data_IF_207104393764
#
_entry.id   IF_207104393764
#
_cell.length_a   1.000
_cell.length_b   1.000
_cell.length_c   1.000
_cell.angle_alpha   90.00
_cell.angle_beta   90.00
_cell.angle_gamma   90.00
#
_symmetry.space_group_name_H-M   'P 1'
#
loop_
_entity.id
_entity.type
_entity.pdbx_description
1 polymer ?
#
# COMPACT_ATOMS: atom_id res chain seq x y z
N UNK A 1 31.82 27.13 -3.25
CA UNK A 1 30.80 27.15 -2.43
C UNK A 1 29.74 26.03 -2.88
N UNK A 2 30.02 25.04 -1.19
CA UNK A 2 29.59 24.01 -0.96
C UNK A 2 27.67 23.81 -0.92
N UNK A 3 27.48 23.08 -2.53
CA UNK A 3 25.89 23.25 -1.75
C UNK A 3 25.20 22.27 -0.75
N UNK A 4 24.88 23.05 0.28
CA UNK A 4 24.12 22.22 1.17
C UNK A 4 22.99 21.42 0.73
N UNK A 5 23.09 19.82 0.99
CA UNK A 5 21.68 19.46 0.77
C UNK A 5 20.91 19.34 1.41
N UNK A 6 19.93 20.54 1.18
CA UNK A 6 18.74 20.44 2.36
C UNK A 6 18.22 19.26 2.33
N UNK A 7 18.47 18.83 3.94
CA UNK A 7 17.31 17.79 4.25
C UNK A 7 16.01 18.37 3.45
N UNK A 8 14.93 17.95 2.95
CA UNK A 8 13.94 17.75 2.32
C UNK A 8 13.03 17.14 4.01
N UNK A 9 12.16 18.08 4.43
CA UNK A 9 11.30 17.70 5.50
C UNK A 9 10.58 16.76 5.05
N UNK A 10 10.04 15.60 5.75
CA UNK A 10 9.00 14.71 5.24
C UNK A 10 8.02 14.97 4.81
N UNK A 11 7.58 15.58 3.79
CA UNK A 11 6.13 16.01 3.57
C UNK A 11 5.12 15.11 3.47
N UNK A 12 5.31 13.61 3.91
CA UNK A 12 4.15 12.72 4.06
C UNK A 12 4.39 12.48 6.13
N UNK A 13 3.49 12.75 6.32
CA UNK A 13 2.89 11.86 7.82
C UNK A 13 2.14 11.33 8.00
N UNK A 14 2.10 10.12 8.27
CA UNK A 14 1.65 8.69 8.22
C UNK A 14 1.56 8.68 10.01
N UNK A 15 -0.21 8.48 10.25
CA UNK A 15 -0.26 8.56 11.33
C UNK A 15 -1.31 6.97 12.14
N UNK A 16 -1.39 6.02 12.73
CA UNK A 16 -1.82 5.38 12.94
C UNK A 16 -2.68 5.44 14.75
N UNK A 17 -3.74 4.91 14.78
CA UNK A 17 -4.75 5.32 15.98
C UNK A 17 -4.57 4.31 16.63
N UNK A 18 -3.47 2.74 16.84
CA UNK A 18 -3.53 2.03 17.60
C UNK A 18 -1.62 2.04 17.68
N UNK A 19 -1.00 1.61 18.46
CA UNK A 19 0.10 1.00 18.47
C UNK A 19 1.34 0.57 17.52
N UNK A 20 2.04 1.46 17.25
CA UNK A 20 3.07 1.03 16.01
C UNK A 20 3.66 -0.43 16.18
N UNK A 21 3.73 -0.96 15.16
CA UNK A 21 3.92 -2.17 15.14
C UNK A 21 5.02 -2.47 13.26
N UNK A 22 5.39 -3.28 13.53
CA UNK A 22 6.21 -3.78 12.33
C UNK A 22 5.33 -3.75 10.96
N UNK A 23 4.55 -4.54 10.61
CA UNK A 23 3.23 -4.18 9.82
C UNK A 23 3.03 -2.67 9.84
N UNK A 24 2.96 -1.62 9.96
CA UNK A 24 2.68 -0.48 10.00
C UNK A 24 4.18 0.62 9.72
N UNK A 25 4.93 -0.11 10.29
CA UNK A 25 6.18 0.31 9.20
C UNK A 25 6.64 0.23 8.08
N UNK A 26 6.25 -1.10 7.70
CA UNK A 26 6.42 -1.49 6.07
C UNK A 26 5.44 -0.82 5.55
N UNK A 27 3.66 -0.43 6.06
CA UNK A 27 3.29 0.18 4.94
C UNK A 27 3.76 1.55 5.19
N UNK A 28 3.80 2.57 6.12
CA UNK A 28 4.69 3.70 6.14
C UNK A 28 5.53 4.08 5.06
N UNK A 29 6.57 2.92 4.90
CA UNK A 29 7.60 2.64 4.20
C UNK A 29 7.22 2.86 2.74
N UNK A 30 6.30 1.93 2.22
CA UNK A 30 5.79 1.77 1.17
C UNK A 30 4.98 3.05 0.28
N UNK A 31 4.19 3.29 1.71
CA UNK A 31 3.37 4.98 1.11
C UNK A 31 4.47 5.81 1.19
N UNK A 32 5.72 6.10 1.74
CA UNK A 32 6.75 7.15 1.65
C UNK A 32 7.41 6.94 0.31
N UNK A 33 7.59 6.10 -0.36
CA UNK A 33 7.97 5.35 -1.24
C UNK A 33 7.29 5.94 -2.65
N UNK A 34 6.01 5.56 -2.65
CA UNK A 34 4.98 6.27 -3.88
C UNK A 34 4.31 7.36 -3.63
N UNK A 35 4.30 7.94 -2.20
CA UNK A 35 3.59 9.57 -2.54
C UNK A 35 4.75 10.23 -3.17
N UNK A 36 4.31 11.15 -3.97
CA UNK A 36 5.26 12.51 -4.50
C UNK A 36 4.49 13.95 -4.37
N UNK A 37 5.91 13.95 -3.43
CA UNK A 37 6.07 15.69 -2.89
C UNK A 37 5.43 16.73 -3.91
N UNK A 38 4.79 17.14 -3.90
CA UNK A 38 3.99 18.16 -4.81
C UNK A 38 4.73 19.94 -4.66
N UNK A 39 5.16 19.51 -3.86
CA UNK A 39 6.46 20.84 -3.37
C UNK A 39 6.88 20.58 -1.99
N UNK A 40 7.95 21.51 -1.62
CA UNK A 40 8.58 21.49 -0.17
C UNK A 40 7.69 21.96 0.97
N UNK A 41 6.91 22.75 0.49
CA UNK A 41 5.74 23.19 1.81
C UNK A 41 4.64 22.79 1.90
N UNK A 42 4.17 21.95 1.04
CA UNK A 42 2.65 21.43 0.89
C UNK A 42 2.96 19.70 1.98
N UNK A 43 2.16 19.43 3.39
CA UNK A 43 2.53 18.56 3.94
C UNK A 43 1.03 17.43 3.59
N UNK A 44 0.99 16.27 3.17
CA UNK A 44 -0.13 15.33 3.12
C UNK A 44 0.20 14.83 4.48
N UNK A 45 -0.99 14.49 4.97
CA UNK A 45 -1.41 13.65 6.11
C UNK A 45 -2.34 12.56 6.07
N UNK A 46 -1.80 11.51 6.34
CA UNK A 46 -2.17 10.30 6.06
C UNK A 46 -3.08 9.41 7.40
N UNK A 47 -3.80 9.05 7.59
CA UNK A 47 -4.45 8.88 9.14
C UNK A 47 -5.06 7.28 8.69
N UNK A 48 -4.65 6.70 9.38
CA UNK A 48 -4.93 5.31 9.83
C UNK A 48 -6.15 5.24 10.77
N UNK A 49 -7.37 4.78 10.72
CA UNK A 49 -8.17 4.33 12.10
C UNK A 49 -8.84 3.29 11.80
N UNK A 50 -7.62 2.26 12.63
CA UNK A 50 -7.99 0.59 12.49
C UNK A 50 -9.15 0.52 13.65
N UNK A 51 -10.56 0.01 12.64
CA UNK A 51 -11.67 -0.16 13.44
C UNK A 51 -11.87 -1.73 13.92
N UNK A 52 -11.22 -2.73 13.33
CA UNK A 52 -11.20 -4.08 13.04
C UNK A 52 -10.16 -4.41 13.05
N UNK A 53 -9.16 -5.52 13.81
CA UNK A 53 -7.73 -6.31 13.34
C UNK A 53 -8.24 -7.46 12.67
N UNK A 54 -7.71 -8.27 11.60
CA UNK A 54 -7.80 -9.24 11.10
C UNK A 54 -6.39 -10.00 10.26
N UNK A 55 -6.94 -11.16 9.66
CA UNK A 55 -5.82 -11.39 8.87
C UNK A 55 -4.93 -10.71 7.67
N UNK A 56 -6.03 -9.98 6.97
CA UNK A 56 -6.21 -9.42 6.25
C UNK A 56 -5.38 -7.56 6.20
N UNK A 57 -5.52 -7.22 7.18
CA UNK A 57 -5.24 -5.85 8.11
C UNK A 57 -4.45 -5.01 7.06
N UNK A 58 -2.74 -6.25 6.81
CA UNK A 58 -1.98 -5.07 5.72
C UNK A 58 -2.37 -4.88 4.21
N UNK A 59 -3.37 -5.38 3.75
CA UNK A 59 -3.92 -5.50 2.79
C UNK A 59 -4.64 -4.26 2.29
N UNK A 60 -5.87 -4.74 3.08
CA UNK A 60 -6.94 -3.50 3.71
C UNK A 60 -6.45 -2.28 4.13
N UNK A 61 -5.25 -2.01 4.94
CA UNK A 61 -4.52 -0.53 5.11
C UNK A 61 -3.75 0.43 3.66
N UNK A 62 -3.56 -0.85 2.71
CA UNK A 62 -3.01 -0.59 1.44
C UNK A 62 -4.13 0.01 0.58
N UNK A 63 -4.81 -0.86 0.54
CA UNK A 63 -5.76 -0.81 -0.63
C UNK A 63 -7.00 0.33 -0.04
N UNK A 64 -7.42 0.64 1.42
CA UNK A 64 -7.65 1.80 1.77
C UNK A 64 -7.08 2.92 1.18
N UNK A 65 -5.75 2.76 1.85
CA UNK A 65 -4.70 4.00 1.48
C UNK A 65 -5.12 4.41 -0.51
N UNK A 66 -5.15 3.48 -1.36
CA UNK A 66 -5.28 3.74 -2.13
C UNK A 66 -6.07 4.03 -3.13
N UNK A 67 -7.39 4.12 -2.40
CA UNK A 67 -8.62 4.35 -2.63
C UNK A 67 -8.66 6.01 -2.19
N UNK A 68 -8.30 5.85 -1.09
CA UNK A 68 -8.57 7.78 -0.53
C UNK A 68 -7.44 8.52 -1.06
N UNK A 69 -5.96 7.78 -2.13
CA UNK A 69 -4.78 8.50 -2.36
C UNK A 69 -6.02 9.13 -3.83
N UNK A 70 -6.30 8.20 -4.85
CA UNK A 70 -6.80 8.31 -6.09
C UNK A 70 -7.78 9.74 -5.82
N UNK A 71 -9.56 9.17 -4.49
CA UNK A 71 -10.54 10.04 -4.59
C UNK A 71 -9.77 11.56 -3.84
N UNK A 72 -8.43 11.79 -3.01
CA UNK A 72 -8.11 12.99 -2.79
C UNK A 72 -7.04 13.55 -3.42
N UNK A 73 -7.22 12.86 -5.14
CA UNK A 73 -6.10 13.17 -5.63
C UNK A 73 -4.73 13.47 -5.89
N UNK A 74 -3.82 12.71 -4.53
CA UNK A 74 -2.49 13.11 -4.04
C UNK A 74 -2.00 12.12 -5.31
N UNK A 75 -0.91 13.01 -5.80
CA UNK A 75 0.01 12.41 -6.47
C UNK A 75 0.62 11.13 -6.50
N UNK A 76 0.47 9.82 -6.94
CA UNK A 76 1.49 8.53 -7.08
C UNK A 76 2.45 7.96 -7.90
N UNK A 77 3.39 7.29 -7.44
CA UNK A 77 4.19 7.31 -8.59
C UNK A 77 4.03 5.71 -9.18
N UNK A 78 2.88 5.09 -8.48
CA UNK A 78 1.93 4.04 -9.28
C UNK A 78 0.83 3.60 -8.56
N UNK A 79 -0.57 3.66 -9.16
CA UNK A 79 -1.25 3.08 -8.45
C UNK A 79 -1.22 1.77 -7.54
N UNK A 80 -1.77 1.52 -6.72
CA UNK A 80 -1.17 0.07 -5.58
C UNK A 80 -2.35 -0.71 -5.79
N UNK A 81 -2.43 -2.00 -5.53
CA UNK A 81 -3.43 -2.52 -5.00
C UNK A 81 -2.60 -3.60 -4.13
N UNK A 82 -3.67 -4.41 -3.09
CA UNK A 82 -2.05 -5.43 -2.09
C UNK A 82 -3.36 -6.81 -2.03
N UNK A 83 -2.74 -7.94 -1.62
CA UNK A 83 -3.83 -8.57 -1.42
C UNK A 83 -2.95 -9.29 -0.10
N UNK A 84 -3.18 -11.12 0.85
CA UNK A 84 -3.27 -11.43 1.79
C UNK A 84 -3.77 -13.14 1.46
N UNK A 85 -2.98 -13.71 0.97
CA UNK A 85 -3.15 -15.13 1.14
C UNK A 85 -2.80 -15.88 2.26
N UNK A 86 -3.59 -16.21 3.24
CA UNK A 86 -3.10 -17.30 3.98
C UNK A 86 -3.78 -19.11 4.05
N UNK A 87 -2.22 -19.52 4.11
CA UNK A 87 -2.60 -21.20 3.58
C UNK A 87 -1.96 -21.67 5.12
N UNK A 88 -2.85 -22.46 5.72
CA UNK A 88 -2.41 -23.06 6.98
C UNK A 88 -1.74 -21.52 7.75
N UNK A 89 -0.64 -22.33 8.37
CA UNK A 89 0.23 -21.32 9.60
C UNK A 89 1.24 -20.05 8.38
N UNK A 90 0.66 -20.17 7.22
CA UNK A 90 1.48 -19.42 6.16
C UNK A 90 0.50 -18.38 5.63
N UNK A 91 1.46 -16.96 5.16
CA UNK A 91 1.04 -15.80 4.95
C UNK A 91 1.58 -15.13 4.19
N UNK A 92 1.37 -14.93 2.80
CA UNK A 92 1.75 -14.23 1.75
C UNK A 92 0.90 -12.89 1.66
N UNK A 93 1.95 -11.64 1.16
CA UNK A 93 1.29 -10.73 1.55
C UNK A 93 2.07 -9.43 -0.10
N UNK A 94 1.42 -9.65 -0.67
CA UNK A 94 1.49 -8.86 -2.19
C UNK A 94 1.01 -7.22 -2.14
N UNK A 95 2.30 -6.87 -2.59
CA UNK A 95 1.48 -5.01 -3.14
C UNK A 95 2.01 -5.19 -4.60
N UNK A 96 0.90 -4.73 -5.75
CA UNK A 96 1.55 -4.70 -7.20
C UNK A 96 1.37 -3.54 -7.47
N UNK A 97 1.98 -2.89 -8.42
CA UNK A 97 2.34 -1.58 -9.22
C UNK A 97 1.48 -1.81 -10.25
N UNK A 98 0.02 -1.01 -10.60
CA UNK A 98 -1.04 -0.84 -11.62
C UNK A 98 -0.25 -0.63 -12.54
N UNK A 99 0.77 0.56 -12.91
CA UNK A 99 1.26 0.98 -13.93
C UNK A 99 2.37 0.43 -14.87
N UNK A 100 3.56 0.16 -13.70
CA UNK A 100 4.54 -0.31 -13.93
C UNK A 100 4.37 -1.99 -13.68
N UNK A 101 3.02 -2.64 -13.34
CA UNK A 101 2.88 -4.12 -14.03
C UNK A 101 4.07 -5.23 -13.42
N UNK A 102 4.30 -4.53 -11.65
CA UNK A 102 5.48 -5.58 -11.38
C UNK A 102 4.78 -5.47 -9.70
N UNK A 103 5.31 -6.66 -8.98
CA UNK A 103 5.56 -6.15 -7.17
C UNK A 103 5.95 -4.98 -6.83
N UNK A 104 5.48 -4.10 -5.98
CA UNK A 104 6.06 -3.22 -5.00
C UNK A 104 6.63 -3.56 -4.20
N UNK A 105 6.42 -4.84 -3.53
CA UNK A 105 6.48 -5.29 -2.33
C UNK A 105 5.45 -6.86 -1.94
N UNK A 106 6.67 -7.79 -1.51
CA UNK A 106 6.09 -9.29 -0.99
C UNK A 106 6.88 -9.43 -0.38
N UNK A 107 5.66 -10.23 1.12
CA UNK A 107 6.18 -10.71 2.14
C UNK A 107 5.97 -11.74 2.41
N UNK A 108 6.46 -12.63 2.61
CA UNK A 108 6.26 -14.34 3.42
C UNK A 108 6.26 -14.28 4.53
N UNK A 109 5.69 -14.90 5.40
CA UNK A 109 5.59 -15.38 6.32
C UNK A 109 5.40 -16.87 6.75
N UNK A 110 6.76 -17.55 7.23
CA UNK A 110 6.20 -18.78 7.46
C UNK A 110 7.14 -19.45 5.85
N UNK A 111 7.41 -20.56 6.20
CA UNK A 111 8.26 -21.45 5.50
C UNK A 111 6.80 -21.78 3.80
N UNK A 112 7.32 -21.63 2.73
CA UNK A 112 6.65 -22.22 1.39
C UNK A 112 7.56 -23.27 0.81
N UNK A 113 7.28 -23.96 0.58
CA UNK A 113 8.12 -25.50 -0.33
C UNK A 113 8.18 -24.62 -1.58
N UNK A 114 6.97 -24.20 -2.21
CA UNK A 114 6.91 -23.58 -3.77
C UNK A 114 6.69 -22.24 -3.69
N UNK A 115 7.82 -20.86 -3.85
CA UNK A 115 7.79 -19.84 -3.54
C UNK A 115 7.00 -19.41 -5.13
N UNK A 116 7.13 -19.96 -5.55
CA UNK A 116 6.60 -19.69 -7.70
C UNK A 116 4.98 -20.20 -7.38
N UNK A 117 4.85 -21.20 -6.67
CA UNK A 117 2.77 -21.06 -6.95
C UNK A 117 2.51 -20.33 -5.74
N UNK A 118 2.73 -19.74 -4.73
CA UNK A 118 2.16 -18.84 -3.99
C UNK A 118 2.75 -17.64 -4.80
N UNK A 119 3.24 -17.10 -5.28
CA UNK A 119 3.79 -16.02 -6.14
C UNK A 119 2.78 -15.55 -6.88
N UNK A 120 2.83 -16.82 -7.88
CA UNK A 120 1.37 -16.55 -9.43
C UNK A 120 -0.06 -16.43 -8.60
N UNK A 121 -0.41 -17.28 -7.52
CA UNK A 121 -1.89 -17.31 -6.62
C UNK A 121 -1.70 -15.90 -6.20
N UNK A 122 -0.50 -15.10 -5.70
CA UNK A 122 -0.56 -13.51 -5.07
C UNK A 122 -0.75 -12.54 -6.25
N UNK A 123 0.32 -12.68 -7.01
CA UNK A 123 -0.04 -12.08 -8.68
C UNK A 123 -1.80 -12.24 -9.30
N UNK A 124 -2.63 -13.19 -9.19
CA UNK A 124 -3.65 -13.34 -9.65
C UNK A 124 -5.13 -13.00 -9.25
N UNK A 125 -4.76 -12.85 -7.71
CA UNK A 125 -5.74 -12.20 -6.82
C UNK A 125 -5.36 -11.11 -6.58
N UNK A 126 -4.10 -10.43 -6.86
CA UNK A 126 -3.47 -8.87 -7.01
C UNK A 126 -4.47 -8.20 -8.00
N UNK A 127 -4.60 -9.14 -9.85
CA UNK A 127 -5.29 -8.83 -10.72
C UNK A 127 -6.81 -8.71 -10.63
N UNK A 128 -7.48 -9.73 -9.75
CA UNK A 128 -8.54 -9.50 -9.32
C UNK A 128 -9.16 -8.46 -8.23
N UNK A 129 -8.31 -7.63 -7.31
CA UNK A 129 -8.65 -6.96 -6.56
C UNK A 129 -8.30 -5.62 -7.66
N UNK A 130 -7.43 -5.08 -8.34
CA UNK A 130 -7.48 -4.53 -9.28
C UNK A 130 -8.69 -3.75 -9.85
N UNK A 131 -9.56 -5.24 -10.83
CA UNK A 131 -11.19 -5.05 -10.75
C UNK A 131 -11.59 -4.23 -10.26
N UNK A 132 -11.84 -4.62 -8.89
CA UNK A 132 -13.05 -4.45 -7.54
C UNK A 132 -12.60 -3.26 -7.52
N UNK A 133 -11.29 -3.01 -6.89
CA UNK A 133 -10.84 -1.04 -6.82
C UNK A 133 -11.61 -0.17 -7.53
N UNK A 134 -11.18 -0.40 -8.70
CA UNK A 134 -11.89 -0.20 -10.00
C UNK A 134 -13.38 0.38 -10.14
N UNK A 135 -13.72 -1.00 -10.02
CA UNK A 135 -15.28 -0.98 -10.18
C UNK A 135 -15.87 0.24 -9.17
N UNK A 136 -15.33 -0.30 -7.72
CA UNK A 136 -15.71 0.54 -6.21
C UNK A 136 -15.92 1.86 -6.75
N UNK A 137 -14.58 2.56 -7.26
CA UNK A 137 -13.84 3.80 -7.11
C UNK A 137 -15.07 4.61 -8.55
N UNK A 138 -14.99 4.15 -9.34
CA UNK A 138 -15.91 4.66 -9.94
C UNK A 138 -17.82 4.37 -9.93
N UNK A 139 -17.93 3.50 -8.94
CA UNK A 139 -19.53 3.47 -8.42
C UNK A 139 -19.17 5.20 -7.78
N UNK A 140 -18.08 5.17 -6.85
CA UNK A 140 -18.16 6.21 -6.02
C UNK A 140 -18.32 7.17 -6.69
N UNK A 141 -17.28 7.78 -7.67
CA UNK A 141 -17.70 9.41 -8.69
C UNK A 141 -19.07 9.16 -9.38
N UNK A 142 -19.39 8.00 -9.67
CA UNK A 142 -20.37 8.37 -10.56
C UNK A 142 -22.18 8.66 -9.69
N UNK A 143 -21.83 9.14 -8.02
CA UNK A 143 -23.01 9.66 -7.66
C UNK A 143 -22.44 11.30 -7.09
#
# INVERSE_FOLDING_TARGET
MLAQKIEQENTVKIIFNNEENELQNIISEIINKLVIPVDSVTEIQIYFHVLKTGFDLFSNLINCFSVCALLGNIPLKDFIYSVSIKSDNRIGHMVYGQYQKKPFNLKLEGSFSDINSIYDELLEECKKQEKLIKLSVDTILQK
#
